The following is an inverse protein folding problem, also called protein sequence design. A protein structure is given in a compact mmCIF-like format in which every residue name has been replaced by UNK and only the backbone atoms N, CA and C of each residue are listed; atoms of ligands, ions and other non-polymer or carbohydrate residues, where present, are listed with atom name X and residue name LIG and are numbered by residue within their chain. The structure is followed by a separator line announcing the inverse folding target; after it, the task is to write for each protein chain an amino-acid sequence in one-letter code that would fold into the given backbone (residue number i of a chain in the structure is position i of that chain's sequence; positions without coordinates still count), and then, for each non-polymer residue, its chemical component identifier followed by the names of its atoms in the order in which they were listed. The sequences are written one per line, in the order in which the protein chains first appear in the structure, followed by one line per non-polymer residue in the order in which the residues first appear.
data_IF_414080097000
#
_entry.id   IF_414080097000
#
_cell.length_a   1.000
_cell.length_b   1.000
_cell.length_c   1.000
_cell.angle_alpha   90.00
_cell.angle_beta   90.00
_cell.angle_gamma   90.00
#
_symmetry.space_group_name_H-M   'P 1'
#
loop_
_entity.id
_entity.type
_entity.pdbx_description
1 polymer ?
#
# COMPACT_ATOMS: atom_id res chain seq x y z
N UNK A 1 12.55 -9.55 7.49
CA UNK A 1 12.00 -8.22 6.58
C UNK A 1 10.56 -8.65 6.19
N UNK A 2 9.21 -8.04 6.47
CA UNK A 2 7.74 -8.92 5.43
C UNK A 2 7.81 -7.15 4.87
N UNK A 3 7.23 -7.75 3.78
CA UNK A 3 6.46 -6.62 2.70
C UNK A 3 4.75 -7.06 2.78
N UNK A 4 4.28 -6.01 2.50
CA UNK A 4 2.81 -5.87 2.19
C UNK A 4 2.40 -4.51 1.00
N UNK A 5 1.57 -5.26 0.05
CA UNK A 5 1.16 -4.62 -1.04
C UNK A 5 -0.31 -4.71 -0.86
N UNK A 6 -0.86 -3.08 -1.08
CA UNK A 6 -2.12 -2.52 -0.54
C UNK A 6 -2.70 -3.09 -2.11
N UNK A 7 -2.30 -2.48 -3.26
CA UNK A 7 -3.18 -3.09 -4.47
C UNK A 7 -3.11 -3.88 -5.49
N UNK A 8 -3.47 -4.76 -5.88
CA UNK A 8 -2.92 -5.44 -7.01
C UNK A 8 -2.18 -5.32 -8.22
N UNK A 9 -2.36 -3.73 -8.76
CA UNK A 9 -1.03 -3.37 -9.85
C UNK A 9 -1.97 -3.19 -11.48
N UNK A 10 -3.38 -3.37 -11.23
CA UNK A 10 -4.08 -3.72 -12.13
C UNK A 10 -4.60 -2.80 -13.53
N UNK A 11 -3.71 -1.72 -13.11
CA UNK A 11 -4.03 -0.23 -14.00
C UNK A 11 -4.29 -0.11 -15.82
N UNK A 12 -3.36 -1.28 -16.28
CA UNK A 12 -3.84 -1.28 -17.31
C UNK A 12 -5.21 -2.41 -18.12
N UNK A 13 -4.95 -3.59 -17.26
CA UNK A 13 -5.88 -4.90 -17.43
C UNK A 13 -5.64 -5.47 -16.08
N UNK A 14 -7.25 -5.76 -15.89
CA UNK A 14 -7.12 -6.98 -14.77
C UNK A 14 -5.99 -8.36 -15.49
N UNK A 15 -5.81 -8.17 -16.03
CA UNK A 15 -4.51 -9.88 -16.11
C UNK A 15 -3.26 -8.73 -15.42
N UNK A 16 -2.92 -8.01 -15.37
CA UNK A 16 -2.09 -7.22 -15.07
C UNK A 16 -1.50 -7.22 -13.53
N UNK A 17 -2.71 -8.08 -12.88
CA UNK A 17 -2.42 -8.39 -11.53
C UNK A 17 -1.62 -9.80 -11.22
N UNK A 18 -1.93 -10.91 -12.14
CA UNK A 18 -1.06 -11.78 -12.42
C UNK A 18 0.32 -11.71 -12.42
N UNK A 19 1.04 -10.44 -13.20
CA UNK A 19 2.00 -10.15 -13.75
C UNK A 19 2.93 -10.08 -12.32
N UNK A 20 1.75 -8.48 -11.99
CA UNK A 20 2.68 -7.82 -10.63
C UNK A 20 2.92 -8.79 -9.61
N UNK A 21 1.76 -9.61 -9.40
CA UNK A 21 2.45 -10.49 -7.89
C UNK A 21 3.54 -11.89 -8.19
N UNK A 22 3.40 -11.84 -9.75
CA UNK A 22 4.69 -12.71 -10.18
C UNK A 22 5.98 -12.29 -9.97
N UNK A 23 5.68 -11.11 -10.66
CA UNK A 23 7.25 -9.99 -10.42
C UNK A 23 7.62 -9.70 -8.92
N UNK A 24 6.16 -9.34 -8.12
CA UNK A 24 6.87 -8.91 -7.05
C UNK A 24 7.51 -10.22 -5.86
N UNK A 25 6.76 -11.28 -6.01
CA UNK A 25 7.15 -12.85 -5.74
C UNK A 25 8.80 -12.80 -5.92
N UNK A 26 8.81 -12.71 -7.04
CA UNK A 26 10.63 -13.25 -7.93
C UNK A 26 11.31 -12.43 -7.43
N UNK A 27 11.25 -10.89 -7.52
CA UNK A 27 12.20 -9.84 -7.08
C UNK A 27 11.97 -10.37 -5.05
N UNK A 28 11.56 -10.57 -4.61
CA UNK A 28 11.55 -10.69 -3.12
C UNK A 28 12.17 -11.94 -2.62
N UNK A 29 11.87 -12.79 -3.31
CA UNK A 29 12.81 -14.39 -3.48
C UNK A 29 14.18 -13.89 -3.68
N UNK A 30 14.46 -13.36 -4.85
CA UNK A 30 15.84 -13.55 -4.73
C UNK A 30 16.33 -12.38 -3.66
N UNK A 31 15.86 -11.52 -2.94
CA UNK A 31 16.10 -10.27 -1.99
C UNK A 31 15.83 -11.49 -0.78
N UNK A 32 15.56 -12.54 -0.65
CA UNK A 32 15.74 -13.81 0.43
C UNK A 32 14.49 -13.14 1.47
N UNK A 33 13.60 -11.97 1.33
CA UNK A 33 12.13 -12.17 2.00
C UNK A 33 11.05 -13.57 2.01
N UNK A 34 10.60 -14.51 2.83
CA UNK A 34 10.36 -15.58 3.11
C UNK A 34 9.20 -15.35 2.42
N UNK A 35 7.95 -16.01 1.34
CA UNK A 35 6.57 -16.07 0.84
C UNK A 35 5.34 -16.12 1.83
N UNK A 36 5.83 -16.65 3.03
CA UNK A 36 4.98 -16.36 4.35
C UNK A 36 5.09 -14.44 4.61
N UNK A 37 6.18 -13.94 4.06
CA UNK A 37 6.00 -12.60 4.80
C UNK A 37 6.01 -11.38 3.66
N UNK A 38 5.34 -12.42 2.47
CA UNK A 38 4.81 -11.29 1.86
C UNK A 38 3.04 -11.71 1.43
N UNK A 39 2.77 -10.20 2.32
CA UNK A 39 0.90 -10.10 2.32
C UNK A 39 0.35 -9.31 0.89
N UNK A 40 -0.53 -9.04 0.58
CA UNK A 40 -1.17 -8.72 -0.29
C UNK A 40 -2.53 -8.49 0.06
N UNK A 41 -3.23 -7.03 0.27
CA UNK A 41 -4.15 -6.83 0.58
C UNK A 41 -5.42 -6.81 -0.64
N UNK A 42 -4.97 -7.17 -1.67
CA UNK A 42 -5.66 -6.81 -3.20
C UNK A 42 -6.83 -5.88 -3.18
N UNK A 43 -6.48 -5.20 -2.78
CA UNK A 43 -7.55 -3.53 -3.52
C UNK A 43 -7.06 -3.32 -4.52
N UNK A 44 -7.90 -2.89 -5.64
CA UNK A 44 -7.93 -2.51 -6.94
C UNK A 44 -6.64 -1.52 -6.87
N UNK A 45 -6.26 -1.05 -8.26
CA UNK A 45 -5.13 -0.08 -8.76
C UNK A 45 -5.98 0.29 -9.99
N UNK A 46 -6.24 1.71 -9.77
CA UNK A 46 -6.84 2.90 -10.60
C UNK A 46 -5.95 3.30 -11.40
N UNK A 47 -4.57 3.82 -10.86
CA UNK A 47 -3.72 4.90 -11.29
C UNK A 47 -4.03 5.99 -11.33
N UNK A 48 -3.50 7.10 -11.72
CA UNK A 48 -3.98 8.43 -11.75
C UNK A 48 -4.96 8.94 -12.32
N UNK A 49 -5.72 10.22 -12.33
CA UNK A 49 -5.48 11.27 -11.21
C UNK A 49 -5.56 10.65 -10.00
N UNK A 50 -5.13 11.81 -9.56
CA UNK A 50 -4.91 11.42 -7.52
C UNK A 50 -6.32 11.32 -7.06
N UNK A 51 -7.28 12.10 -7.53
CA UNK A 51 -8.43 11.75 -7.03
C UNK A 51 -8.85 10.67 -7.55
N UNK A 52 -9.09 10.44 -8.02
CA UNK A 52 -9.34 8.92 -9.11
C UNK A 52 -8.96 7.50 -8.23
N UNK A 53 -7.89 7.74 -8.03
CA UNK A 53 -6.86 6.32 -7.34
C UNK A 53 -8.14 5.52 -6.05
N UNK A 54 -7.86 4.56 -6.27
CA UNK A 54 -8.82 3.79 -5.30
C UNK A 54 -8.77 3.78 -4.14
N UNK A 55 -7.33 3.57 -2.93
CA UNK A 55 -7.39 4.12 -1.77
C UNK A 55 -7.74 5.27 -1.30
N UNK A 56 -7.12 6.42 -2.19
CA UNK A 56 -7.46 7.98 -2.05
C UNK A 56 -9.37 7.94 -1.75
N UNK A 57 -9.73 7.57 -2.56
CA UNK A 57 -11.18 7.72 -2.53
C UNK A 57 -11.99 7.05 -1.64
N UNK A 58 -11.46 6.04 -1.15
CA UNK A 58 -12.27 5.36 0.32
C UNK A 58 -11.41 5.86 1.49
N UNK A 59 -9.94 6.43 1.35
CA UNK A 59 -9.63 7.39 2.59
C UNK A 59 -10.55 8.81 2.35
N UNK A 60 -11.25 9.78 1.54
CA UNK A 60 -11.74 10.61 1.77
C UNK A 60 -13.51 10.00 1.90
N UNK A 61 -13.90 9.12 2.14
CA UNK A 61 -14.95 8.42 2.72
C UNK A 61 -15.75 8.26 0.91
N UNK A 62 -15.54 8.18 0.33
CA UNK A 62 -16.28 8.41 -0.89
C UNK A 62 -16.84 6.62 -0.74
N UNK A 63 -17.92 6.52 -1.54
CA UNK A 63 -18.97 5.48 -1.62
C UNK A 63 -18.05 4.76 -3.05
N UNK A 64 -17.40 3.53 -2.98
CA UNK A 64 -16.79 2.72 -3.98
C UNK A 64 -17.67 1.29 -3.83
N UNK A 65 -19.14 1.54 -5.10
CA UNK A 65 -19.53 -0.04 -5.63
C UNK A 65 -18.53 -1.29 -5.83
N UNK A 66 -17.66 -0.67 -6.70
CA UNK A 66 -17.21 -1.52 -7.70
C UNK A 66 -15.39 -1.02 -8.34
N UNK A 67 -14.69 -2.15 -8.40
CA UNK A 67 -13.90 -1.56 -9.42
C UNK A 67 -13.73 -1.21 -10.93
N UNK A 68 -12.94 -0.80 -11.50
CA UNK A 68 -13.07 -0.18 -12.92
C UNK A 68 -13.45 -1.38 -13.81
N UNK A 69 -12.40 -3.07 -12.91
CA UNK A 69 -12.89 -4.34 -13.60
C UNK A 69 -13.73 -4.78 -13.31
N UNK A 70 -15.17 -4.28 -12.18
CA UNK A 70 -16.49 -4.51 -11.87
C UNK A 70 -16.54 -5.56 -10.53
N UNK A 71 -15.15 -6.12 -9.82
CA UNK A 71 -14.71 -6.01 -8.77
C UNK A 71 -15.86 -5.58 -7.78
N UNK A 72 -16.44 -6.22 -6.71
CA UNK A 72 -16.77 -5.29 -5.52
C UNK A 72 -16.26 -5.71 -4.09
N UNK A 73 -15.35 -6.61 -4.39
CA UNK A 73 -14.36 -7.06 -2.81
C UNK A 73 -12.88 -7.11 -2.91
N UNK A 74 -11.88 -7.09 -2.05
CA UNK A 74 -10.61 -7.41 -2.60
C UNK A 74 -10.64 -9.00 -2.97
N UNK A 75 -9.26 -8.69 -3.98
CA UNK A 75 -9.23 -10.28 -4.97
C UNK A 75 -7.67 -10.88 -4.94
N UNK A 76 -7.47 -11.72 -5.39
CA UNK A 76 -6.01 -12.06 -5.86
C UNK A 76 -6.23 -12.68 -6.96
N UNK A 77 -5.44 -12.58 -8.21
CA UNK A 77 -5.55 -13.28 -9.11
C UNK A 77 -4.57 -14.85 -9.00
N UNK A 78 -3.87 -14.85 -7.84
CA UNK A 78 -3.00 -15.87 -7.24
C UNK A 78 -3.90 -17.12 -6.41
N UNK A 79 -4.73 -16.61 -5.58
CA UNK A 79 -5.15 -17.10 -4.55
C UNK A 79 -6.01 -16.41 -3.40
N UNK A 80 -5.94 -16.59 -1.96
CA UNK A 80 -6.78 -15.47 -1.55
C UNK A 80 -5.99 -14.56 -0.91
N UNK A 81 -6.67 -12.95 -0.80
CA UNK A 81 -5.89 -11.27 -0.09
C UNK A 81 -6.14 -12.38 0.69
N UNK A 82 -5.41 -11.05 2.06
CA UNK A 82 -4.73 -10.97 3.12
C UNK A 82 -6.31 -10.99 4.01
N UNK A 83 -7.29 -10.58 3.70
CA UNK A 83 -8.48 -9.89 3.85
C UNK A 83 -9.15 -11.57 4.47
N UNK A 84 -9.44 -12.23 3.44
CA UNK A 84 -9.75 -13.58 3.66
C UNK A 84 -8.85 -14.59 4.44
N UNK A 85 -8.11 -14.31 4.16
CA UNK A 85 -7.16 -15.33 5.09
C UNK A 85 -7.18 -15.11 6.21
N UNK A 86 -7.56 -14.30 7.17
CA UNK A 86 -8.02 -13.89 8.67
C UNK A 86 -9.22 -13.84 8.70
N UNK A 87 -10.31 -13.30 7.85
CA UNK A 87 -11.87 -13.44 8.10
C UNK A 87 -12.70 -14.33 7.57
N UNK A 88 -11.93 -15.16 6.10
CA UNK A 88 -12.89 -16.28 5.79
C UNK A 88 -13.95 -15.35 4.29
N UNK A 89 -13.37 -14.22 4.35
CA UNK A 89 -14.32 -13.86 3.18
C UNK A 89 -13.49 -12.43 2.87
N UNK A 90 -13.63 -11.94 1.45
CA UNK A 90 -12.96 -10.64 0.79
C UNK A 90 -13.52 -9.54 1.89
N UNK A 91 -12.45 -8.86 1.31
CA UNK A 91 -12.60 -7.34 2.44
C UNK A 91 -13.76 -6.30 1.36
N UNK A 92 -14.51 -5.75 1.88
CA UNK A 92 -15.27 -4.85 1.28
C UNK A 92 -14.68 -3.46 1.26
N UNK A 93 -15.11 -2.75 0.09
CA UNK A 93 -14.24 -1.51 -0.32
C UNK A 93 -14.50 -0.32 0.61
N UNK A 94 -14.09 -0.34 1.84
CA UNK A 94 -14.22 0.97 2.64
C UNK A 94 -12.99 1.12 3.51
N UNK A 95 -12.83 2.39 3.84
CA UNK A 95 -12.24 2.79 4.45
C UNK A 95 -11.58 1.92 5.99
N UNK A 96 -12.77 1.41 6.56
CA UNK A 96 -12.82 0.52 7.44
C UNK A 96 -12.14 -0.37 7.36
N UNK A 97 -12.43 -1.05 6.46
CA UNK A 97 -11.85 -2.65 5.64
C UNK A 97 -10.51 -2.32 5.57
N UNK A 98 -9.38 -1.34 4.87
CA UNK A 98 -8.55 -0.94 4.67
C UNK A 98 -7.52 -0.65 5.66
N UNK A 99 -7.98 -0.29 6.69
CA UNK A 99 -7.70 0.20 8.35
C UNK A 99 -7.65 -1.27 9.11
N UNK A 100 -8.45 -2.06 9.10
CA UNK A 100 -8.22 -3.23 9.47
C UNK A 100 -7.51 -4.35 9.07
N UNK A 101 -7.00 -4.30 7.90
CA UNK A 101 -6.41 -5.19 7.01
C UNK A 101 -4.96 -4.53 7.66
N UNK A 102 -4.34 -3.34 7.33
CA UNK A 102 -3.28 -2.90 8.00
C UNK A 102 -3.10 -3.17 9.47
N UNK A 103 -4.12 -2.67 10.14
CA UNK A 103 -3.98 -3.28 11.32
C UNK A 103 -3.27 -4.55 11.82
N UNK A 104 -4.45 -5.40 11.14
CA UNK A 104 -3.85 -7.15 11.86
C UNK A 104 -2.40 -7.33 10.83
N UNK A 105 -1.98 -6.80 9.79
CA UNK A 105 -0.98 -7.29 9.28
C UNK A 105 0.25 -6.25 10.52
N UNK A 106 -0.56 -5.42 10.55
CA UNK A 106 1.11 -4.89 12.16
C UNK A 106 0.90 -5.52 12.90
N UNK A 107 -0.22 -6.00 13.57
CA UNK A 107 -0.62 -7.11 14.92
C UNK A 107 0.61 -8.12 14.39
N UNK A 108 -0.11 -8.94 13.49
CA UNK A 108 0.71 -10.04 12.72
C UNK A 108 1.98 -9.94 13.01
N UNK A 109 2.80 -8.92 12.11
CA UNK A 109 4.52 -8.65 11.85
C UNK A 109 5.03 -8.32 13.39
N UNK A 110 4.28 -7.68 14.10
CA UNK A 110 4.73 -6.83 15.11
C UNK A 110 6.08 -6.13 14.69
N UNK A 111 6.38 -5.08 13.74
CA UNK A 111 7.75 -4.53 13.56
C UNK A 111 7.99 -3.49 14.44
N UNK A 112 9.10 -3.49 14.46
CA UNK A 112 10.06 -2.24 15.44
C UNK A 112 10.20 -1.22 14.30
N UNK A 113 10.12 -1.20 12.83
CA UNK A 113 10.41 -0.21 12.15
C UNK A 113 8.75 -0.38 10.53
N UNK A 114 8.33 1.01 10.46
CA UNK A 114 7.73 0.45 9.18
C UNK A 114 7.88 1.65 8.41
N UNK A 115 8.25 0.99 6.93
CA UNK A 115 8.17 1.82 5.90
C UNK A 115 7.31 1.95 4.91
N UNK A 116 6.69 3.29 4.56
CA UNK A 116 5.70 3.47 3.75
C UNK A 116 5.66 4.34 2.79
N UNK A 117 4.71 4.70 1.65
CA UNK A 117 4.91 5.41 0.89
C UNK A 117 4.14 7.14 1.83
N UNK A 118 4.44 8.48 1.20
CA UNK A 118 4.54 9.39 1.82
C UNK A 118 3.55 9.96 1.88
N UNK A 119 2.32 10.24 2.84
CA UNK A 119 1.40 11.51 2.61
C UNK A 119 2.05 12.52 2.08
N UNK A 120 1.14 13.49 1.06
CA UNK A 120 1.73 14.41 0.29
C UNK A 120 1.89 13.73 -1.23
N UNK A 121 2.34 11.90 -1.50
CA UNK A 121 2.97 11.98 -2.87
C UNK A 121 1.61 12.50 -3.73
N UNK A 122 2.07 12.56 -5.17
CA UNK A 122 0.96 12.61 -6.19
C UNK A 122 0.47 11.38 -6.96
N UNK A 123 0.59 10.49 -5.91
CA UNK A 123 -0.42 9.12 -6.74
C UNK A 123 -1.18 9.09 -5.38
N UNK A 124 -2.90 9.43 -5.83
CA UNK A 124 -3.33 9.16 -4.35
C UNK A 124 -3.19 7.83 -3.67
N UNK A 125 -2.93 7.02 -4.38
CA UNK A 125 -2.88 5.42 -3.40
C UNK A 125 -1.66 5.69 -2.39
N UNK A 126 -0.69 6.16 -3.23
CA UNK A 126 0.70 6.28 -2.13
C UNK A 126 0.45 7.27 -0.91
N UNK A 127 -0.19 8.26 -1.02
CA UNK A 127 -1.08 9.14 0.06
C UNK A 127 -2.08 8.65 0.72
N UNK A 128 -2.84 7.76 0.00
CA UNK A 128 -4.06 7.78 0.90
C UNK A 128 -3.42 6.02 1.76
N UNK A 129 -2.23 5.21 1.32
CA UNK A 129 -1.77 4.30 2.03
C UNK A 129 -0.92 5.14 2.98
N UNK A 130 -0.02 5.73 2.59
CA UNK A 130 0.67 6.74 4.06
C UNK A 130 -0.17 7.07 5.38
N UNK A 131 -1.54 7.91 4.78
CA UNK A 131 -2.21 8.42 5.57
C UNK A 131 -2.96 6.68 6.50
N UNK A 132 -3.58 6.04 6.03
CA UNK A 132 -3.87 5.06 6.66
C UNK A 132 -2.97 4.14 7.41
N UNK A 133 -1.47 4.22 6.73
CA UNK A 133 -0.61 3.07 7.85
C UNK A 133 -0.49 4.38 9.24
N UNK A 134 -0.55 5.83 8.77
CA UNK A 134 -0.30 6.17 10.14
C UNK A 134 -0.98 6.18 11.32
N UNK A 135 -2.62 6.40 10.58
CA UNK A 135 -3.67 5.60 11.86
C UNK A 135 -3.81 4.31 12.40
N UNK A 136 -3.86 3.66 11.75
CA UNK A 136 -2.68 2.32 12.02
C UNK A 136 -2.23 2.15 12.75
N UNK A 137 -0.74 2.69 12.82
CA UNK A 137 -0.07 2.89 13.89
C UNK A 137 -0.02 3.33 14.83
N UNK A 138 -0.70 4.41 15.13
CA UNK A 138 -0.94 5.73 16.06
C UNK A 138 -2.24 4.69 16.81
N UNK A 139 -2.89 3.86 16.60
CA UNK A 139 -4.09 3.13 17.34
C UNK A 139 -2.90 1.88 18.16
N UNK A 140 -2.03 1.49 18.14
CA UNK A 140 -1.03 0.32 18.34
C UNK A 140 -0.82 1.34 20.18
N UNK A 141 -0.41 0.48 20.80
CA UNK A 141 -0.20 0.44 22.52
C UNK A 141 1.01 0.55 22.08
N UNK A 142 2.15 0.00 21.95
CA UNK A 142 3.56 0.17 21.48
C UNK A 142 3.67 0.00 19.79
N UNK A 143 3.64 1.71 19.20
CA UNK A 143 3.80 1.67 17.71
C UNK A 143 5.12 1.52 17.38
N UNK A 144 5.29 1.09 16.06
CA UNK A 144 6.95 0.78 15.71
C UNK A 144 7.23 2.83 14.83
N UNK A 145 8.90 2.39 15.04
CA UNK A 145 9.52 4.01 14.17
C UNK A 145 8.65 4.09 13.06
N UNK A 146 8.13 5.20 12.10
CA UNK A 146 7.17 5.12 11.25
C UNK A 146 8.03 5.83 10.16
N UNK A 147 8.91 5.37 8.84
CA UNK A 147 9.38 6.11 7.80
C UNK A 147 8.67 6.46 6.41
N UNK A 148 8.74 7.68 6.31
CA UNK A 148 7.91 7.52 5.21
C UNK A 148 9.24 7.49 3.85
N UNK A 149 8.79 7.41 2.62
CA UNK A 149 9.18 7.84 1.00
C UNK A 149 8.64 8.14 -0.04
N UNK A 150 8.72 8.70 -0.66
CA UNK A 150 8.24 9.53 -1.66
C UNK A 150 8.66 8.85 -2.73
N UNK A 151 7.67 8.51 -4.03
CA UNK A 151 7.64 8.23 -5.03
C UNK A 151 7.57 9.52 -6.12
N UNK A 152 6.59 9.85 -6.03
CA UNK A 152 6.27 10.67 -7.28
C UNK A 152 6.15 11.97 -6.30
N UNK A 153 7.21 12.91 -6.60
CA UNK A 153 7.40 14.49 -6.44
C UNK A 153 6.87 15.94 -7.38
N UNK A 154 5.96 15.39 -8.30
CA UNK A 154 5.57 16.15 -8.94
C UNK A 154 4.87 17.81 -8.62
N UNK A 155 4.17 17.56 -7.57
CA UNK A 155 4.12 18.42 -6.60
C UNK A 155 4.73 19.27 -5.85
N UNK A 156 5.19 20.40 -5.96
CA UNK A 156 6.32 21.26 -5.58
C UNK A 156 5.71 22.32 -4.41
N UNK A 157 4.29 21.93 -4.28
CA UNK A 157 3.56 23.05 -2.85
C UNK A 157 3.76 21.66 -1.80
N UNK A 158 3.88 20.72 -1.75
CA UNK A 158 3.35 19.30 -0.86
C UNK A 158 5.34 19.19 0.09
N UNK A 159 6.27 19.35 -1.14
CA UNK A 159 8.06 19.29 -0.51
C UNK A 159 8.50 20.60 -0.49
N UNK A 160 9.19 20.33 0.74
CA UNK A 160 9.92 21.52 1.12
C UNK A 160 10.30 22.34 -0.07
N UNK A 161 10.92 23.99 -0.43
CA UNK A 161 10.75 24.11 -0.94
C UNK A 161 12.65 23.98 -1.56
N UNK A 162 13.30 23.19 -0.85
CA UNK A 162 14.89 22.94 -0.82
C UNK A 162 15.03 21.42 -0.63
N UNK A 163 14.04 21.16 -1.70
CA UNK A 163 14.42 19.04 -1.98
C UNK A 163 15.45 18.94 -2.31
N UNK A 164 16.69 19.65 -3.20
CA UNK A 164 17.98 19.40 -3.67
C UNK A 164 18.82 19.34 -2.14
N UNK A 165 18.16 20.31 -1.18
CA UNK A 165 19.56 20.13 -0.09
C UNK A 165 19.58 19.26 0.83
N UNK A 166 18.20 18.03 0.60
CA UNK A 166 17.58 17.09 1.68
C UNK A 166 17.95 15.51 1.21
N UNK A 167 18.11 15.61 -0.57
CA UNK A 167 18.64 14.88 -1.01
C UNK A 167 19.92 14.11 -1.21
N UNK A 168 20.53 14.94 -0.45
CA UNK A 168 22.02 14.42 -0.91
C UNK A 168 22.33 13.13 -0.03
N UNK A 169 22.14 12.02 -0.96
CA UNK A 169 22.71 10.65 -0.44
C UNK A 169 23.71 10.78 0.53
N UNK A 170 24.01 9.99 1.68
CA UNK A 170 25.10 10.11 2.46
C UNK A 170 26.36 9.29 1.17
N UNK A 171 27.58 9.69 1.36
CA UNK A 171 28.76 9.50 0.44
C UNK A 171 28.57 8.17 0.41
N UNK A 172 28.52 7.36 -0.42
CA UNK A 172 28.68 5.93 -0.45
C UNK A 172 30.27 5.24 -0.45
N UNK A 173 30.27 4.46 1.41
CA UNK A 173 31.46 4.10 1.18
C UNK A 173 32.01 3.21 0.03
N UNK A 174 33.17 3.78 -0.06
CA UNK A 174 34.03 3.18 -1.28
C UNK A 174 34.22 1.21 -0.77
#
# INVERSE_FOLDING_TARGET
VSVCFATNGEYASEADAAVRAAESRSVLAALGVPAEQIYFLGYPDTGMPYEESFLRRLYDGCRVSASRWGRTETWRPDGQDFHFMRSGCHGTYTAASVLRDLSDVLALVNPDTVYVTAPGDCHGDHDALGRFTTQAVAAMENPPALYYYLIHADRTDIWPERAAEWFRLPPMAA
#
